data_IF_680150174414
#
_entry.id   IF_680150174414
#
_cell.length_a   1.000
_cell.length_b   1.000
_cell.length_c   1.000
_cell.angle_alpha   90.00
_cell.angle_beta   90.00
_cell.angle_gamma   90.00
#
_symmetry.space_group_name_H-M   'P 1'
#
loop_
_entity.id
_entity.type
_entity.pdbx_description
1 polymer ?
#
# COMPACT_ATOMS: atom_id res chain seq x y z
N UNK A 1 6.58 -7.60 -10.36
CA UNK A 1 7.64 -6.98 -10.98
C UNK A 1 8.83 -7.09 -9.70
N UNK A 2 10.04 -7.10 -10.92
CA UNK A 2 10.81 -7.15 -9.91
C UNK A 2 11.63 -6.08 -10.52
N UNK A 3 12.64 -4.92 -9.60
CA UNK A 3 13.54 -3.78 -10.02
C UNK A 3 14.18 -4.24 -8.76
N UNK A 4 15.52 -3.98 -9.14
CA UNK A 4 16.87 -3.77 -8.32
C UNK A 4 17.20 -2.33 -8.31
N UNK A 5 17.65 -2.49 -6.67
CA UNK A 5 17.76 -0.95 -6.72
C UNK A 5 18.98 -1.32 -4.89
N UNK A 6 20.25 -0.32 -5.66
CA UNK A 6 21.52 -0.42 -4.61
C UNK A 6 21.51 -1.94 -3.93
N UNK A 7 21.65 -2.78 -5.12
CA UNK A 7 21.46 -4.49 -4.79
C UNK A 7 21.02 -5.03 -4.20
N UNK A 8 19.71 -4.38 -4.09
CA UNK A 8 18.28 -5.04 -3.19
C UNK A 8 17.54 -5.17 -4.20
N UNK A 9 16.71 -6.49 -3.92
CA UNK A 9 15.67 -6.77 -5.51
C UNK A 9 14.48 -6.32 -4.48
N UNK A 10 13.49 -5.74 -5.18
CA UNK A 10 12.68 -5.20 -4.91
C UNK A 10 11.34 -5.65 -5.66
N UNK A 11 10.46 -6.21 -5.11
CA UNK A 11 9.65 -7.42 -5.56
C UNK A 11 8.19 -6.11 -5.48
N UNK A 12 7.66 -5.79 -6.67
CA UNK A 12 6.74 -4.54 -6.55
C UNK A 12 5.40 -5.44 -7.29
N UNK A 13 4.41 -5.48 -5.93
CA UNK A 13 3.34 -6.08 -6.55
C UNK A 13 1.78 -5.68 -6.27
N UNK A 14 0.57 -5.71 -6.77
CA UNK A 14 -0.50 -4.82 -6.53
C UNK A 14 -1.43 -6.18 -6.61
N UNK A 15 -2.64 -5.96 -5.42
CA UNK A 15 -3.96 -6.62 -4.56
C UNK A 15 -4.66 -5.55 -5.86
N UNK A 16 -5.89 -6.21 -6.63
CA UNK A 16 -7.00 -5.78 -6.80
C UNK A 16 -8.17 -5.71 -5.55
N UNK A 17 -8.38 -4.74 -5.65
CA UNK A 17 -9.82 -4.48 -4.16
C UNK A 17 -11.04 -3.76 -5.31
N UNK A 18 -11.85 -4.53 -5.49
CA UNK A 18 -12.89 -4.36 -6.76
C UNK A 18 -12.59 -3.57 -7.69
N UNK A 19 -12.41 -1.95 -7.95
CA UNK A 19 -12.18 -1.54 -9.23
C UNK A 19 -10.86 -0.50 -8.83
N UNK A 20 -10.28 -0.32 -7.64
CA UNK A 20 -8.87 -0.42 -7.28
C UNK A 20 -7.66 -1.39 -7.02
N UNK A 21 -6.65 -0.93 -6.85
CA UNK A 21 -5.40 -1.54 -6.92
C UNK A 21 -4.44 -1.08 -5.64
N UNK A 22 -4.69 -1.74 -4.83
CA UNK A 22 -3.04 -1.59 -3.77
C UNK A 22 -1.79 -1.59 -4.07
N UNK A 23 -0.95 -1.03 -3.88
CA UNK A 23 0.60 -0.96 -4.04
C UNK A 23 1.07 -1.85 -3.16
N UNK A 24 1.72 -2.92 -3.05
CA UNK A 24 2.58 -3.19 -2.11
C UNK A 24 3.97 -3.65 -2.53
N UNK A 25 4.99 -3.71 -1.82
CA UNK A 25 6.56 -4.31 -1.96
C UNK A 25 6.92 -4.70 -0.94
N UNK A 26 8.00 -5.81 -1.46
CA UNK A 26 8.77 -6.60 -0.59
C UNK A 26 10.43 -6.79 -1.14
N UNK A 27 11.09 -6.05 -0.25
CA UNK A 27 12.61 -6.03 -0.60
C UNK A 27 13.26 -8.03 -0.09
N UNK A 28 13.71 -8.48 -1.62
CA UNK A 28 13.91 -9.71 -0.98
C UNK A 28 16.14 -9.39 -0.55
N UNK A 29 16.15 -10.27 0.30
CA UNK A 29 17.50 -10.36 0.88
C UNK A 29 17.76 -11.37 0.44
N UNK A 30 19.50 -11.60 0.19
CA UNK A 30 20.47 -12.23 -0.12
C UNK A 30 20.11 -13.41 0.41
N UNK A 31 19.75 -13.81 1.80
CA UNK A 31 19.50 -14.60 2.60
C UNK A 31 18.29 -15.79 2.21
N UNK A 32 17.56 -15.02 1.67
CA UNK A 32 15.92 -15.85 0.77
C UNK A 32 15.37 -15.08 1.62
N UNK A 33 15.48 -14.29 2.56
CA UNK A 33 14.40 -13.89 3.93
C UNK A 33 13.54 -12.39 2.36
N UNK A 34 12.30 -11.75 2.86
CA UNK A 34 11.32 -11.03 1.81
C UNK A 34 11.16 -9.77 3.93
N UNK A 35 11.28 -8.52 3.11
CA UNK A 35 10.94 -7.87 4.26
C UNK A 35 9.72 -7.20 3.50
N UNK A 36 8.79 -7.01 3.80
CA UNK A 36 7.26 -6.44 3.42
C UNK A 36 7.36 -5.25 3.64
N UNK A 37 7.02 -4.34 2.96
CA UNK A 37 6.56 -3.17 3.29
C UNK A 37 5.07 -2.58 3.72
N UNK A 38 3.85 -3.46 3.65
CA UNK A 38 2.66 -3.78 3.56
C UNK A 38 2.29 -2.75 2.54
N UNK A 39 0.77 -2.39 2.64
CA UNK A 39 0.08 -1.41 1.73
C UNK A 39 0.24 0.06 1.53
N UNK A 40 1.06 0.56 0.76
CA UNK A 40 1.42 1.63 0.48
C UNK A 40 0.48 2.78 -0.36
N UNK A 41 -0.29 2.33 -0.62
CA UNK A 41 -1.38 3.05 -1.31
C UNK A 41 -2.32 2.97 -2.27
N UNK A 42 -3.38 3.51 -2.76
CA UNK A 42 -4.31 2.91 -3.58
C UNK A 42 -4.06 3.57 -5.14
N UNK A 43 -4.33 2.70 -5.91
CA UNK A 43 -3.85 3.38 -7.45
C UNK A 43 -5.51 2.91 -8.25
N UNK A 44 -6.31 3.67 -9.25
CA UNK A 44 -6.88 3.25 -10.68
C UNK A 44 -6.56 2.09 -11.32
N UNK A 45 -5.13 1.85 -11.53
CA UNK A 45 -4.57 0.85 -12.15
C UNK A 45 -3.32 0.20 -11.76
N UNK A 46 -3.43 -1.22 -12.10
CA UNK A 46 -2.10 -1.77 -11.93
C UNK A 46 -0.90 -1.20 -11.61
N UNK A 47 -0.40 -1.02 -12.90
CA UNK A 47 0.93 -0.11 -13.33
C UNK A 47 1.69 0.94 -12.36
N UNK A 48 0.36 1.65 -12.08
CA UNK A 48 0.61 2.93 -11.36
C UNK A 48 1.07 1.91 -10.01
N UNK A 49 0.12 1.48 -9.76
CA UNK A 49 0.47 0.89 -8.43
C UNK A 49 1.54 0.40 -8.10
N UNK A 50 2.43 -0.74 -8.87
CA UNK A 50 3.81 -0.83 -8.87
C UNK A 50 4.46 -0.08 -9.10
N UNK A 51 4.68 0.75 -10.25
CA UNK A 51 5.93 2.02 -10.40
C UNK A 51 5.58 2.47 -8.73
N UNK A 52 4.99 2.81 -8.06
CA UNK A 52 4.84 3.87 -6.75
C UNK A 52 5.57 2.93 -5.61
N UNK A 53 4.87 1.31 -5.76
CA UNK A 53 5.72 0.48 -5.09
C UNK A 53 7.46 0.32 -5.06
N UNK A 54 7.65 0.67 -6.32
CA UNK A 54 9.34 0.83 -6.55
C UNK A 54 9.71 1.62 -5.99
N UNK A 55 8.77 2.72 -6.18
CA UNK A 55 9.62 4.22 -5.08
C UNK A 55 9.61 4.41 -4.19
N UNK A 56 8.96 3.77 -3.74
CA UNK A 56 8.57 3.76 -2.07
C UNK A 56 9.56 2.36 -1.18
N UNK A 57 9.66 1.65 -2.15
CA UNK A 57 10.58 0.55 -1.68
C UNK A 57 12.33 1.16 -1.99
N UNK A 58 12.19 1.70 -2.84
CA UNK A 58 13.60 2.60 -2.96
C UNK A 58 14.24 3.72 -2.23
N UNK A 59 12.76 3.88 -1.63
CA UNK A 59 13.33 5.61 -0.70
C UNK A 59 13.45 4.92 0.50
N UNK A 60 12.83 3.39 0.95
CA UNK A 60 12.91 2.70 2.16
C UNK A 60 14.21 2.37 2.14
N UNK A 61 15.06 1.96 1.07
CA UNK A 61 16.23 1.19 1.06
C UNK A 61 17.33 2.67 1.25
N UNK A 62 16.99 3.14 0.43
CA UNK A 62 17.96 4.63 0.52
C UNK A 62 17.77 5.72 1.87
N UNK A 63 16.66 5.00 2.94
CA UNK A 63 16.64 5.96 4.59
C UNK A 63 15.63 6.92 4.31
N UNK A 64 14.94 7.67 2.76
CA UNK A 64 14.32 8.48 2.78
C UNK A 64 13.28 8.73 3.10
N UNK A 65 12.45 9.76 2.96
CA UNK A 65 11.23 10.09 3.34
C UNK A 65 10.11 8.97 2.07
N UNK A 66 9.28 8.19 2.48
CA UNK A 66 8.43 7.58 1.68
C UNK A 66 7.79 8.92 1.29
N UNK A 67 7.50 8.00 -0.64
CA UNK A 67 6.62 8.93 -1.02
C UNK A 67 5.18 8.85 -1.05
N UNK A 68 4.10 10.23 -1.20
CA UNK A 68 2.76 10.57 -0.82
C UNK A 68 2.09 9.41 -1.56
N UNK A 69 0.98 8.66 -1.79
CA UNK A 69 0.18 8.11 -2.95
C UNK A 69 -0.63 9.24 -3.34
N UNK A 70 -0.39 9.64 -4.66
CA UNK A 70 -0.83 10.68 -5.52
C UNK A 70 -2.69 10.82 -5.32
N UNK A 71 -3.15 9.84 -4.85
CA UNK A 71 -4.82 9.37 -4.34
C UNK A 71 -4.57 8.91 -2.72
N UNK A 72 -5.52 10.26 -2.34
CA UNK A 72 -5.86 9.66 -0.67
C UNK A 72 -7.17 9.17 -0.94
N UNK A 73 -7.50 8.17 -0.41
CA UNK A 73 -9.43 7.87 -0.39
C UNK A 73 -9.98 8.73 0.65
N UNK A 74 -9.99 9.09 0.78
CA UNK A 74 -11.29 9.85 1.66
C UNK A 74 -11.97 8.92 1.95
N UNK A 75 -11.76 8.13 3.15
CA UNK A 75 -12.83 7.40 3.92
C UNK A 75 -14.30 7.95 4.18
N UNK A 76 -14.67 8.56 3.64
CA UNK A 76 -16.12 8.94 3.45
C UNK A 76 -16.54 7.69 3.55
N UNK A 77 -17.59 7.39 4.34
CA UNK A 77 -18.50 6.80 4.42
C UNK A 77 -17.72 4.70 4.56
N UNK A 78 -17.05 4.53 5.58
CA UNK A 78 -17.58 3.48 6.86
C UNK A 78 -17.68 3.86 8.03
N UNK A 79 -19.02 4.88 8.39
CA UNK A 79 -19.26 4.68 9.19
C UNK A 79 -20.42 3.67 9.74
N UNK A 80 -20.37 2.04 9.83
CA UNK A 80 -20.92 0.67 9.90
C UNK A 80 -20.61 0.91 11.56
N UNK A 81 -21.17 1.46 12.40
CA UNK A 81 -21.88 0.98 13.91
C UNK A 81 -22.93 2.09 14.30
N UNK A 82 -24.04 1.51 14.04
CA UNK A 82 -25.41 1.73 14.66
C UNK A 82 -25.17 1.46 16.22
N UNK A 83 -25.15 2.58 17.42
CA UNK A 83 -25.79 2.64 18.04
C UNK A 83 -26.75 3.63 18.38
N UNK A 84 -27.72 2.49 17.94
CA UNK A 84 -29.26 3.60 18.10
C UNK A 84 -29.52 3.65 19.67
N UNK A 85 -29.63 4.35 20.29
CA UNK A 85 -29.86 4.96 21.59
C UNK A 85 -31.08 4.11 22.02
N UNK A 86 -31.57 3.16 22.31
CA UNK A 86 -33.21 2.78 22.36
C UNK A 86 -33.88 3.70 23.60
N UNK A 87 -34.54 4.71 22.77
CA UNK A 87 -35.85 6.10 23.27
C UNK A 87 -36.74 4.98 24.19
N UNK A 88 -36.11 4.51 25.43
CA UNK A 88 -37.49 3.35 26.35
C UNK A 88 -38.28 4.16 27.62
N UNK A 89 -39.38 4.99 27.29
CA UNK A 89 -40.21 5.74 27.82
C UNK A 89 -40.45 5.14 28.81
N UNK A 90 -40.43 6.11 30.42
CA UNK A 90 -41.00 5.65 31.31
C UNK A 90 -41.54 6.90 32.23
#
# INVERSE_FOLDING_TARGET
MISYHNGAAIQASAIRVGNLFIARASILEEDGESTSLGDLGVFANREGACQFAVRCAAAFIDGDIMPLPPCRVTAASISGNALRPTRSNR
#
